data_IF_205674456864
#
_entry.id   IF_205674456864
#
_cell.length_a   1.000
_cell.length_b   1.000
_cell.length_c   1.000
_cell.angle_alpha   90.00
_cell.angle_beta   90.00
_cell.angle_gamma   90.00
#
_symmetry.space_group_name_H-M   'P 1'
#
loop_
_entity.id
_entity.type
_entity.pdbx_description
1 polymer ?
#
# COMPACT_ATOMS: atom_id res chain seq x y z
N UNK A 1 6.53 6.45 -10.44
CA UNK A 1 5.59 7.60 -11.21
C UNK A 1 5.73 6.99 -12.47
N UNK A 2 5.14 5.93 -12.66
CA UNK A 2 5.08 5.45 -14.19
C UNK A 2 3.82 6.17 -14.53
N UNK A 3 2.59 6.52 -14.04
CA UNK A 3 1.56 6.70 -14.43
C UNK A 3 2.29 8.62 -14.99
N UNK A 4 3.56 9.03 -15.06
CA UNK A 4 3.49 10.02 -15.72
C UNK A 4 4.66 9.97 -16.89
N UNK A 5 4.81 8.87 -16.74
CA UNK A 5 6.01 8.17 -18.38
C UNK A 5 4.28 8.63 -19.14
N UNK A 6 5.34 8.92 -20.90
CA UNK A 6 4.82 8.98 -21.87
C UNK A 6 4.35 7.46 -22.46
N UNK A 7 4.83 6.37 -22.65
CA UNK A 7 4.79 5.21 -22.27
C UNK A 7 3.33 4.41 -22.03
N UNK A 8 2.74 4.96 -20.83
CA UNK A 8 1.33 4.72 -20.09
C UNK A 8 0.57 5.82 -20.74
N UNK A 9 0.61 6.74 -21.35
CA UNK A 9 -0.50 6.96 -22.55
C UNK A 9 -0.35 6.67 -23.55
N UNK A 10 0.22 5.68 -24.08
CA UNK A 10 0.66 5.10 -25.39
C UNK A 10 -0.19 3.50 -25.15
N UNK A 11 -0.31 2.92 -23.68
CA UNK A 11 -1.02 1.80 -23.49
C UNK A 11 -2.10 1.93 -24.43
N UNK A 12 -2.19 0.06 -24.89
CA UNK A 12 -3.69 -0.41 -25.70
C UNK A 12 -4.82 -0.39 -23.61
N UNK A 13 -6.05 -0.28 -24.69
CA UNK A 13 -7.40 0.19 -23.22
C UNK A 13 -7.10 -1.52 -22.70
N UNK A 14 -6.87 -2.57 -23.09
CA UNK A 14 -6.84 -4.22 -22.31
C UNK A 14 -5.50 -3.90 -21.49
N UNK A 15 -4.50 -3.20 -21.58
CA UNK A 15 -3.74 -3.82 -20.97
C UNK A 15 -3.68 -2.46 -19.61
N UNK A 16 -4.48 -1.55 -19.90
CA UNK A 16 -4.66 -0.64 -18.57
C UNK A 16 -6.06 -1.24 -18.16
N UNK A 17 -7.16 -1.51 -18.55
CA UNK A 17 -8.04 -2.48 -18.03
C UNK A 17 -7.41 -4.02 -17.21
N UNK A 18 -6.31 -4.55 -17.61
CA UNK A 18 -5.81 -5.28 -16.79
C UNK A 18 -4.87 -5.28 -15.52
N UNK A 19 -4.59 -3.58 -15.38
CA UNK A 19 -3.41 -2.84 -14.79
C UNK A 19 -4.57 -2.69 -13.46
N UNK A 20 -6.09 -1.44 -14.23
CA UNK A 20 -6.84 -1.18 -13.12
C UNK A 20 -7.80 -2.25 -12.46
N UNK A 21 -7.61 -3.52 -13.29
CA UNK A 21 -8.40 -4.96 -12.60
C UNK A 21 -7.71 -5.27 -11.39
N UNK A 22 -6.14 -5.12 -11.45
CA UNK A 22 -5.35 -5.81 -10.09
C UNK A 22 -5.69 -4.96 -8.91
N UNK A 23 -5.83 -6.03 -7.72
CA UNK A 23 -5.81 -6.14 -6.06
C UNK A 23 -4.80 -5.53 -6.06
N UNK A 24 -3.40 -5.84 -6.43
CA UNK A 24 -2.57 -5.99 -6.00
C UNK A 24 -1.13 -4.49 -6.15
N UNK A 25 -2.03 -3.20 -7.11
CA UNK A 25 -1.46 -2.10 -7.77
C UNK A 25 -1.14 -1.46 -6.14
N UNK A 26 0.50 -1.11 -6.41
CA UNK A 26 1.07 -0.01 -5.46
C UNK A 26 0.37 1.75 -5.21
N UNK A 27 -0.80 1.62 -5.03
CA UNK A 27 -0.65 3.30 -5.07
C UNK A 27 -1.36 3.84 -3.54
N UNK A 28 -1.16 5.26 -3.52
CA UNK A 28 -1.55 5.83 -1.94
C UNK A 28 -3.00 5.80 -1.95
N UNK A 29 -3.75 6.00 -3.26
CA UNK A 29 -5.11 6.64 -2.84
C UNK A 29 -5.91 6.30 -4.07
N UNK A 30 -6.86 5.81 -4.61
CA UNK A 30 -8.24 5.68 -5.51
C UNK A 30 -8.16 6.71 -6.33
N UNK A 31 -8.27 7.71 -5.64
CA UNK A 31 -7.95 8.90 -6.53
C UNK A 31 -6.62 9.41 -7.46
N UNK A 32 -5.88 8.76 -6.89
CA UNK A 32 -4.54 8.94 -8.07
C UNK A 32 -4.82 7.40 -9.62
N UNK A 33 -5.63 6.63 -8.90
CA UNK A 33 -5.90 5.66 -10.14
C UNK A 33 -7.27 6.70 -11.39
N UNK A 34 -8.49 7.46 -10.51
CA UNK A 34 -8.92 7.94 -11.18
C UNK A 34 -8.36 9.16 -12.54
N UNK A 35 -7.56 9.64 -11.31
CA UNK A 35 -6.37 10.87 -12.49
C UNK A 35 -5.61 10.07 -13.39
N UNK A 36 -4.87 9.28 -13.16
CA UNK A 36 -4.40 8.00 -13.95
C UNK A 36 -5.39 7.88 -15.26
N UNK A 37 -6.56 7.49 -15.15
CA UNK A 37 -7.44 7.06 -16.45
C UNK A 37 -7.79 8.61 -17.11
N UNK A 38 -8.07 9.53 -16.18
CA UNK A 38 -8.48 10.72 -16.77
C UNK A 38 -7.27 11.50 -17.82
N UNK A 39 -5.90 11.11 -17.52
CA UNK A 39 -4.69 11.65 -18.40
C UNK A 39 -4.62 10.85 -19.52
N UNK A 40 -5.36 9.75 -19.38
CA UNK A 40 -4.89 8.79 -20.39
C UNK A 40 -5.99 8.76 -21.54
N UNK A 41 -7.53 9.55 -20.86
CA UNK A 41 -8.74 9.98 -22.01
C UNK A 41 -8.21 11.09 -22.61
N UNK A 42 -7.69 12.21 -21.43
CA UNK A 42 -7.44 13.50 -22.13
C UNK A 42 -6.63 13.43 -23.52
N UNK A 43 -5.66 12.61 -23.45
CA UNK A 43 -4.46 12.45 -24.58
C UNK A 43 -4.59 11.98 -25.94
N UNK A 44 -6.10 11.02 -25.92
CA UNK A 44 -6.72 11.07 -27.24
C UNK A 44 -8.56 10.70 -26.70
N UNK A 45 -8.66 12.16 -26.72
CA UNK A 45 -10.56 11.92 -26.26
C UNK A 45 -11.42 11.11 -27.58
N UNK A 46 -11.51 11.06 -28.75
CA UNK A 46 -12.17 10.96 -29.70
C UNK A 46 -12.50 9.72 -29.54
N UNK A 47 -11.14 8.82 -29.67
CA UNK A 47 -11.66 7.59 -29.93
C UNK A 47 -11.79 6.34 -28.76
N UNK A 48 -11.02 7.61 -27.49
CA UNK A 48 -11.11 6.99 -25.64
C UNK A 48 -12.61 6.82 -25.31
N UNK A 49 -13.27 8.06 -25.99
CA UNK A 49 -14.63 8.36 -25.09
C UNK A 49 -15.44 6.97 -24.96
N UNK A 50 -15.18 6.14 -26.13
CA UNK A 50 -16.39 5.04 -25.41
C UNK A 50 -15.93 3.93 -24.78
N UNK A 51 -14.61 3.95 -23.96
CA UNK A 51 -14.07 3.19 -23.47
C UNK A 51 -14.57 3.94 -21.95
N UNK A 52 -14.61 5.03 -21.87
CA UNK A 52 -14.69 5.67 -19.82
C UNK A 52 -15.03 5.01 -19.36
N UNK A 53 -16.62 4.68 -19.69
CA UNK A 53 -17.36 3.96 -18.07
C UNK A 53 -16.96 2.69 -18.25
N UNK A 54 -16.19 2.04 -19.16
CA UNK A 54 -15.62 0.49 -19.49
C UNK A 54 -14.33 0.02 -17.96
N UNK A 55 -13.91 1.63 -18.09
CA UNK A 55 -12.51 1.75 -17.65
C UNK A 55 -12.75 2.21 -16.14
N UNK A 56 -13.81 3.32 -16.02
CA UNK A 56 -14.48 3.44 -14.48
C UNK A 56 -14.77 2.53 -13.67
N UNK A 57 -15.68 1.37 -14.63
CA UNK A 57 -15.84 0.60 -13.67
C UNK A 57 -14.95 -0.70 -13.30
N UNK A 58 -13.36 -0.25 -13.32
CA UNK A 58 -12.33 -0.78 -12.56
C UNK A 58 -11.90 0.59 -11.78
N UNK A 59 -12.35 1.37 -11.40
CA UNK A 59 -11.85 2.27 -10.38
C UNK A 59 -13.09 2.61 -9.46
N UNK A 60 -12.57 1.92 -7.72
CA UNK A 60 -12.79 1.78 -6.98
C UNK A 60 -13.39 3.01 -5.90
N UNK A 61 -14.84 3.83 -7.07
CA UNK A 61 -15.27 5.14 -6.46
C UNK A 61 -16.07 5.27 -5.29
N UNK A 62 -16.32 4.29 -4.75
CA UNK A 62 -16.78 3.91 -3.78
C UNK A 62 -15.38 4.31 -1.93
N UNK A 63 -14.50 4.48 -2.70
CA UNK A 63 -13.47 4.44 -1.44
C UNK A 63 -12.49 5.59 -1.83
N UNK A 64 -13.26 6.30 -2.77
CA UNK A 64 -12.63 7.75 -2.60
C UNK A 64 -12.89 8.99 -1.84
N UNK A 65 -12.74 9.93 -1.64
CA UNK A 65 -13.20 11.12 -0.61
C UNK A 65 -14.13 11.62 -0.87
N UNK A 66 -15.26 11.57 -0.08
CA UNK A 66 -16.48 12.40 -0.60
C UNK A 66 -16.45 13.39 -1.51
N UNK A 67 -15.36 14.12 -0.63
CA UNK A 67 -15.41 15.72 -1.33
C UNK A 67 -14.30 15.96 -2.45
N UNK A 68 -13.64 14.61 -2.88
CA UNK A 68 -13.34 14.74 -4.18
C UNK A 68 -14.25 14.05 -5.37
N UNK A 69 -15.39 13.00 -4.90
CA UNK A 69 -16.35 12.36 -5.47
C UNK A 69 -17.09 13.26 -6.27
N UNK A 70 -17.77 14.49 -5.27
CA UNK A 70 -18.68 15.22 -5.50
C UNK A 70 -17.89 16.36 -5.94
N UNK A 71 -17.27 16.81 -6.05
CA UNK A 71 -16.53 18.03 -5.90
C UNK A 71 -15.45 18.02 -7.55
N UNK A 72 -14.94 16.84 -7.98
CA UNK A 72 -14.54 16.71 -9.61
C UNK A 72 -14.83 15.60 -9.94
N UNK A 73 -15.56 14.66 -9.57
CA UNK A 73 -15.49 12.91 -10.58
C UNK A 73 -17.19 13.35 -10.83
N UNK A 74 -18.21 14.08 -9.93
CA UNK A 74 -19.69 13.95 -10.66
C UNK A 74 -19.96 15.39 -11.29
N UNK A 75 -18.63 16.50 -10.82
CA UNK A 75 -18.88 17.75 -11.86
C UNK A 75 -17.98 17.90 -13.44
N UNK A 76 -17.62 16.71 -13.62
CA UNK A 76 -16.54 16.33 -14.93
C UNK A 76 -17.74 15.75 -15.85
N UNK A 77 -17.08 16.76 -17.37
CA UNK A 77 -18.56 16.69 -18.28
C UNK A 77 -18.20 15.46 -18.85
N UNK A 78 -17.41 14.58 -18.79
CA UNK A 78 -17.07 13.50 -19.38
C UNK A 78 -17.94 12.44 -18.50
N UNK A 79 -18.29 12.67 -17.35
CA UNK A 79 -18.82 11.76 -16.54
C UNK A 79 -19.80 12.24 -16.78
N UNK A 80 -20.92 13.06 -16.35
CA UNK A 80 -21.78 13.74 -16.53
C UNK A 80 -22.59 13.64 -17.80
N UNK A 81 -21.72 13.61 -19.17
CA UNK A 81 -22.34 13.01 -20.56
C UNK A 81 -22.91 11.85 -20.29
N UNK A 82 -22.47 10.37 -19.73
CA UNK A 82 -22.54 9.14 -20.17
C UNK A 82 -23.44 8.88 -19.04
N UNK A 83 -24.23 7.85 -19.72
CA UNK A 83 -25.10 7.42 -18.19
C UNK A 83 -24.75 6.40 -17.40
N UNK A 84 -24.09 5.92 -17.97
CA UNK A 84 -23.52 4.43 -17.16
C UNK A 84 -22.37 4.95 -16.06
N UNK A 85 -21.41 5.95 -16.41
CA UNK A 85 -20.76 6.88 -15.62
C UNK A 85 -21.56 7.51 -14.81
N UNK A 86 -22.64 8.03 -14.79
CA UNK A 86 -23.47 8.52 -13.62
C UNK A 86 -23.97 7.74 -12.48
N UNK A 87 -24.63 5.95 -13.00
CA UNK A 87 -24.81 5.42 -12.04
C UNK A 87 -23.72 4.56 -11.28
N UNK A 88 -22.62 4.55 -12.08
CA UNK A 88 -21.32 4.55 -11.13
C UNK A 88 -20.95 5.33 -10.05
N UNK A 89 -21.30 6.84 -9.99
CA UNK A 89 -21.27 7.66 -9.27
C UNK A 89 -22.37 7.52 -8.18
N UNK A 90 -23.21 7.22 -8.42
CA UNK A 90 -24.72 7.57 -7.84
C UNK A 90 -24.50 6.00 -6.95
N UNK A 91 -24.50 5.16 -7.18
CA UNK A 91 -23.85 3.65 -6.45
C UNK A 91 -22.41 4.20 -4.85
N UNK A 92 -22.01 5.02 -5.51
CA UNK A 92 -20.59 5.30 -4.77
C UNK A 92 -21.03 6.16 -4.06
N UNK A 93 -21.76 7.36 -4.22
CA UNK A 93 -22.72 8.33 -3.28
C UNK A 93 -23.67 7.29 -2.35
N UNK A 94 -24.27 6.11 -2.76
CA UNK A 94 -25.16 5.61 -1.59
C UNK A 94 -24.26 4.86 -0.53
N UNK A 95 -23.04 4.33 -1.00
CA UNK A 95 -22.12 3.65 -0.30
C UNK A 95 -21.59 4.49 0.96
N UNK A 96 -21.49 5.73 0.30
CA UNK A 96 -21.07 7.07 1.42
C UNK A 96 -22.07 7.61 2.34
N UNK A 97 -23.16 7.40 1.68
CA UNK A 97 -24.11 7.73 2.70
C UNK A 97 -25.28 7.17 3.24
N UNK A 98 -24.95 5.41 3.09
CA UNK A 98 -25.62 4.78 3.84
C UNK A 98 -24.71 3.73 5.14
N UNK A 99 -24.17 4.50 5.46
CA UNK A 99 -23.06 3.59 6.48
C UNK A 99 -23.28 2.16 6.62
N UNK A 100 -25.00 2.26 7.44
CA UNK A 100 -25.71 1.12 7.63
C UNK A 100 -25.65 -0.51 6.99
N UNK A 101 -25.92 0.11 5.62
CA UNK A 101 -26.20 -0.57 4.43
C UNK A 101 -24.90 -1.54 3.69
N UNK A 102 -24.00 -0.51 3.91
CA UNK A 102 -22.86 -1.62 3.37
C UNK A 102 -22.16 -2.64 3.28
N UNK A 103 -22.69 -3.37 4.19
CA UNK A 103 -22.97 -5.25 4.68
C UNK A 103 -23.29 -5.50 3.45
N UNK A 104 -24.52 -4.89 2.73
CA UNK A 104 -25.43 -5.90 1.69
C UNK A 104 -24.71 -4.66 0.52
N UNK A 105 -24.04 -4.18 0.46
CA UNK A 105 -23.50 -3.28 -0.78
C UNK A 105 -21.86 -3.72 -1.29
N UNK A 106 -21.98 -5.09 -0.73
CA UNK A 106 -20.40 -5.47 -0.92
C UNK A 106 -20.09 -6.11 -2.44
N UNK A 107 -18.56 -5.52 -2.80
CA UNK A 107 -18.70 -5.90 -4.52
C UNK A 107 -17.24 -5.28 -4.89
N UNK A 108 -16.42 -6.26 -5.37
CA UNK A 108 -15.16 -5.87 -5.96
C UNK A 108 -14.79 -4.38 -5.97
N UNK A 109 -15.83 -3.47 -6.84
CA UNK A 109 -15.69 -2.04 -6.05
C UNK A 109 -15.66 -1.22 -4.44
N UNK A 110 -16.43 -1.67 -3.60
CA UNK A 110 -15.87 -1.68 -2.03
C UNK A 110 -15.06 -2.47 -1.64
N UNK A 111 -14.42 -3.18 -1.60
CA UNK A 111 -13.26 -3.90 -1.01
C UNK A 111 -11.83 -2.86 -1.70
N UNK A 112 -10.96 -2.78 -0.71
CA UNK A 112 -10.18 -1.51 -0.73
C UNK A 112 -9.23 -2.47 -1.75
N UNK A 113 -8.10 -2.16 -2.24
CA UNK A 113 -6.91 -2.60 -3.25
C UNK A 113 -5.71 -3.41 -2.13
N UNK A 114 -5.72 -4.36 -2.39
CA UNK A 114 -4.42 -4.90 -1.54
C UNK A 114 -3.39 -3.54 -1.71
N UNK A 115 -3.65 -2.30 -0.53
CA UNK A 115 -2.18 -2.15 -0.60
C UNK A 115 -1.12 -3.06 -0.66
N UNK A 116 0.09 -3.06 -1.13
CA UNK A 116 1.15 -3.89 -0.16
C UNK A 116 1.36 -3.04 1.04
N UNK A 117 0.08 -3.18 1.96
CA UNK A 117 0.36 -2.56 3.53
C UNK A 117 1.12 -2.61 4.12
N UNK A 118 2.10 -4.25 4.19
CA UNK A 118 3.39 -4.26 4.49
C UNK A 118 3.88 -4.29 3.31
N UNK A 119 4.56 -2.89 2.52
CA UNK A 119 5.80 -2.85 2.15
C UNK A 119 6.71 -3.73 2.92
N UNK A 120 7.59 -4.30 2.24
CA UNK A 120 8.71 -5.31 2.70
C UNK A 120 9.39 -3.97 4.28
N UNK A 121 8.77 -4.52 5.10
CA UNK A 121 9.53 -3.22 6.63
C UNK A 121 11.16 -4.24 6.46
N UNK A 122 12.52 -3.27 6.34
CA UNK A 122 12.86 -4.29 6.56
C UNK A 122 13.53 -3.70 8.13
N UNK A 123 13.26 -4.51 8.86
CA UNK A 123 14.17 -4.40 10.01
C UNK A 123 15.07 -4.86 10.66
N UNK A 124 15.78 -4.30 11.67
CA UNK A 124 17.14 -4.48 11.71
C UNK A 124 16.97 -4.08 13.78
N UNK A 125 17.58 -5.22 14.00
CA UNK A 125 17.48 -5.68 15.33
C UNK A 125 18.73 -6.10 15.46
N UNK A 126 19.28 -5.42 16.56
CA UNK A 126 20.29 -5.43 17.63
C UNK A 126 21.56 -5.33 16.83
N UNK A 127 22.78 -5.69 16.76
CA UNK A 127 24.11 -5.60 16.31
C UNK A 127 25.38 -4.93 16.93
N UNK A 128 26.30 -4.66 16.33
CA UNK A 128 27.87 -4.24 17.38
C UNK A 128 27.97 -2.94 16.96
N UNK A 129 27.82 -1.98 18.07
CA UNK A 129 28.54 -0.44 17.86
C UNK A 129 30.00 0.00 18.98
N UNK A 130 30.63 0.85 18.64
CA UNK A 130 31.24 1.35 19.63
C UNK A 130 31.81 0.37 20.81
N UNK A 131 32.00 -1.26 20.09
CA UNK A 131 32.85 -2.47 20.66
C UNK A 131 31.90 -2.76 21.64
N UNK A 132 30.39 -2.38 21.79
CA UNK A 132 29.70 -3.25 22.58
C UNK A 132 28.05 -3.67 21.60
N UNK A 133 27.98 -4.81 22.19
CA UNK A 133 26.03 -5.48 21.92
C UNK A 133 25.34 -4.01 21.94
N UNK A 134 24.26 -4.07 21.09
CA UNK A 134 23.06 -2.92 20.93
C UNK A 134 21.57 -3.72 21.26
N UNK A 135 20.84 -3.29 21.82
CA UNK A 135 19.41 -3.65 22.23
C UNK A 135 18.41 -2.48 21.34
N UNK A 136 18.95 -1.68 20.31
CA UNK A 136 18.54 -1.55 19.59
C UNK A 136 17.40 -2.18 18.15
N UNK A 137 16.00 -1.63 18.24
CA UNK A 137 15.45 -2.39 16.69
C UNK A 137 14.65 -1.17 16.23
N UNK A 138 15.04 -0.73 14.69
CA UNK A 138 14.46 -0.02 14.01
C UNK A 138 13.67 -0.46 12.81
N UNK A 139 12.98 0.31 11.93
CA UNK A 139 12.60 -0.16 10.13
C UNK A 139 13.03 0.86 9.56
N UNK A 140 13.25 0.47 8.42
CA UNK A 140 13.09 1.02 7.17
C UNK A 140 11.84 1.08 6.22
N UNK A 141 11.17 2.35 6.66
CA UNK A 141 9.99 2.54 5.71
C UNK A 141 10.27 3.02 4.24
N UNK A 142 10.02 2.03 3.10
CA UNK A 142 10.41 2.58 1.64
C UNK A 142 9.92 3.33 1.23
N UNK A 143 8.86 3.62 1.86
CA UNK A 143 7.41 4.79 1.24
C UNK A 143 8.40 6.18 1.70
N UNK A 144 8.45 6.38 2.61
CA UNK A 144 9.15 7.42 3.91
C UNK A 144 10.77 7.61 3.30
N UNK A 145 11.43 6.72 2.67
CA UNK A 145 12.82 5.93 2.40
C UNK A 145 13.15 6.71 3.97
N UNK A 146 12.79 6.33 4.92
CA UNK A 146 13.26 6.67 6.67
C UNK A 146 13.46 5.50 7.45
N UNK A 147 14.22 5.52 8.28
CA UNK A 147 14.69 4.51 9.09
C UNK A 147 13.76 5.25 10.53
N UNK A 148 13.06 4.39 11.36
CA UNK A 148 11.92 4.32 12.37
C UNK A 148 12.48 3.28 13.31
N UNK A 149 12.84 3.84 14.94
CA UNK A 149 12.99 3.26 15.75
C UNK A 149 12.38 3.05 16.00
N UNK A 150 12.08 1.37 17.05
CA UNK A 150 10.94 0.64 17.30
C UNK A 150 11.17 0.14 18.88
N UNK A 151 10.50 -0.59 19.77
CA UNK A 151 10.50 -0.96 20.82
C UNK A 151 11.85 -1.59 20.75
N UNK A 152 12.51 -1.22 21.82
CA UNK A 152 14.05 -2.04 21.31
C UNK A 152 13.86 -3.61 22.50
N UNK A 153 14.93 -4.67 22.21
CA UNK A 153 14.98 -5.72 22.91
C UNK A 153 15.56 -5.50 24.24
N UNK A 154 14.96 -6.15 25.07
CA UNK A 154 15.34 -6.31 26.40
C UNK A 154 16.57 -6.54 26.85
N UNK A 155 17.56 -7.61 25.75
CA UNK A 155 18.58 -7.96 26.60
C UNK A 155 19.40 -6.95 24.90
N UNK A 156 20.73 -6.78 25.35
CA UNK A 156 21.69 -6.03 24.10
C UNK A 156 21.79 -7.80 23.47
N UNK A 157 21.92 -7.87 22.24
CA UNK A 157 22.43 -8.77 21.32
C UNK A 157 23.28 -8.42 19.88
N UNK A 158 24.54 -8.98 19.42
CA UNK A 158 24.79 -9.03 18.00
C UNK A 158 25.07 -10.25 17.54
N UNK A 159 25.25 -10.66 15.90
CA UNK A 159 25.37 -12.14 15.66
C UNK A 159 23.60 -13.04 15.79
N UNK A 160 22.69 -12.22 16.14
CA UNK A 160 21.46 -12.61 16.37
C UNK A 160 20.85 -13.48 15.77
N UNK A 161 19.97 -14.77 15.69
CA UNK A 161 18.84 -15.06 14.13
C UNK A 161 17.60 -14.38 14.82
N UNK A 162 16.91 -14.12 13.68
CA UNK A 162 15.74 -13.00 13.34
C UNK A 162 14.91 -13.92 12.55
N UNK A 163 13.72 -14.22 12.85
CA UNK A 163 12.64 -14.60 12.30
C UNK A 163 10.99 -14.24 12.39
N UNK A 164 10.23 -14.57 12.24
CA UNK A 164 8.48 -13.82 12.32
C UNK A 164 7.68 -15.33 12.62
N UNK A 165 7.04 -15.22 13.59
CA UNK A 165 5.91 -16.21 13.82
C UNK A 165 4.89 -16.07 14.13
N UNK A 166 3.72 -16.06 13.52
CA UNK A 166 2.21 -15.36 14.26
C UNK A 166 2.40 -13.77 14.00
N UNK A 167 3.33 -13.13 13.22
CA UNK A 167 2.94 -12.06 13.48
C UNK A 167 3.62 -11.24 14.73
N UNK A 168 4.44 -12.00 14.86
CA UNK A 168 5.82 -11.65 16.14
C UNK A 168 7.07 -11.76 15.48
N UNK A 169 7.74 -10.44 15.40
CA UNK A 169 9.07 -10.61 15.51
C UNK A 169 10.23 -11.35 17.01
N UNK A 170 10.79 -12.20 16.79
CA UNK A 170 12.11 -12.73 17.57
C UNK A 170 12.96 -12.88 17.26
N UNK A 171 13.77 -12.17 18.40
CA UNK A 171 15.32 -12.60 18.37
C UNK A 171 15.65 -13.62 18.76
N UNK A 172 16.67 -14.25 18.64
CA UNK A 172 17.09 -15.59 19.05
C UNK A 172 18.38 -16.21 19.09
N UNK A 173 19.25 -16.21 20.24
CA UNK A 173 20.33 -16.20 20.70
C UNK A 173 21.53 -15.24 20.80
N UNK A 174 22.77 -14.99 20.12
CA UNK A 174 23.40 -13.73 19.85
C UNK A 174 24.45 -13.78 20.88
N UNK A 175 25.18 -12.54 20.92
CA UNK A 175 26.15 -12.87 22.12
C UNK A 175 25.96 -11.03 22.62
N UNK A 176 25.74 -10.99 24.20
CA UNK A 176 25.67 -9.82 24.73
C UNK A 176 26.65 -8.83 24.89
N UNK A 177 27.66 -9.37 24.09
CA UNK A 177 29.05 -7.88 24.74
C UNK A 177 30.07 -8.61 26.06
N UNK A 178 29.66 -9.87 26.56
CA UNK A 178 29.95 -10.90 27.92
C UNK A 178 29.92 -12.18 27.24
N UNK A 179 29.04 -12.40 27.30
CA UNK A 179 28.15 -13.93 27.04
C UNK A 179 27.75 -14.21 25.59
N UNK A 180 27.61 -15.31 25.18
CA UNK A 180 26.52 -16.51 24.20
C UNK A 180 24.93 -16.37 25.43
N UNK A 181 23.88 -16.04 24.33
CA UNK A 181 22.61 -16.06 24.65
C UNK A 181 22.36 -17.61 24.17
N UNK A 182 21.38 -18.54 25.23
CA UNK A 182 20.35 -19.05 25.21
C UNK A 182 18.79 -18.74 25.20
N UNK A 183 18.69 -17.32 25.58
CA UNK A 183 17.63 -17.11 25.17
C UNK A 183 17.08 -16.26 24.01
N UNK A 184 15.64 -16.90 23.67
CA UNK A 184 14.78 -16.19 22.91
C UNK A 184 13.74 -14.28 23.43
N UNK A 185 13.91 -14.06 22.32
CA UNK A 185 13.24 -13.13 23.09
C UNK A 185 12.16 -12.47 21.84
N UNK A 186 10.61 -11.81 21.90
CA UNK A 186 9.58 -11.27 20.98
C UNK A 186 9.81 -9.94 21.34
N UNK A 187 10.12 -9.17 20.50
CA UNK A 187 10.42 -7.54 20.78
C UNK A 187 9.16 -6.81 20.06
N UNK A 188 8.77 -7.14 18.94
CA UNK A 188 7.61 -6.23 18.03
C UNK A 188 6.28 -7.20 17.17
N UNK A 189 5.23 -6.75 17.86
CA UNK A 189 3.93 -6.72 17.05
C UNK A 189 3.93 -6.28 15.67
N UNK A 190 3.66 -7.49 14.87
CA UNK A 190 3.92 -6.55 13.15
C UNK A 190 2.96 -6.77 12.72
N UNK A 191 1.72 -5.71 13.31
CA UNK A 191 0.49 -5.58 12.94
C UNK A 191 0.29 -6.19 11.72
N UNK A 192 -0.59 -6.95 10.69
CA UNK A 192 -0.86 -7.45 9.68
C UNK A 192 0.22 -6.73 8.25
N UNK A 193 1.38 -6.76 8.73
CA UNK A 193 2.38 -6.95 7.48
C UNK A 193 3.37 -7.97 7.02
N UNK A 194 3.16 -8.25 5.91
CA UNK A 194 4.31 -9.61 5.27
C UNK A 194 5.68 -8.41 5.53
N UNK A 195 6.18 -9.04 6.56
CA UNK A 195 7.87 -8.72 7.28
C UNK A 195 8.86 -9.57 6.53
N UNK A 196 9.56 -9.25 5.39
CA UNK A 196 10.71 -9.92 5.31
C UNK A 196 11.66 -9.38 6.48
N UNK A 197 12.32 -10.64 7.04
CA UNK A 197 13.59 -10.07 7.92
C UNK A 197 14.99 -10.21 7.06
N UNK A 198 15.71 -9.09 7.16
CA UNK A 198 16.84 -9.60 6.73
C UNK A 198 17.94 -8.80 7.52
N UNK A 199 19.08 -9.54 8.02
CA UNK A 199 20.32 -9.24 9.08
C UNK A 199 20.82 -8.12 8.50
N UNK A 200 20.68 -7.31 8.99
CA UNK A 200 21.79 -6.12 9.15
C UNK A 200 23.05 -6.47 9.48
N UNK A 201 23.74 -6.89 8.30
CA UNK A 201 25.53 -6.58 8.36
C UNK A 201 25.99 -5.07 8.31
N UNK A 202 26.41 -4.38 9.76
CA UNK A 202 26.48 -2.98 9.36
C UNK A 202 28.23 -3.10 9.75
N UNK A 203 28.28 -2.93 8.42
CA UNK A 203 30.05 -2.53 7.79
C UNK A 203 30.18 -1.51 7.86
N UNK A 204 30.63 -0.74 9.52
CA UNK A 204 31.26 0.52 9.25
C UNK A 204 32.60 0.78 8.51
#
# INVERSE_FOLDING_TARGET
EVVESEEFLLLPVSHLVDILSSDDLNINSEEQVYYSVMRWMHHNLSDRRPYLSYLLEHVRLPLLSPKFLVGTVSTDLLVRSDERCRDLVDEAKDYLLLPQERPLMQGPRTKPRKILQGGELLFAIGGWCSGDAIASAEHYDPRTHKWHLVAPMHKRRCGVGVGVVYDLLYAVGGHDGHSYLNSVESSILISSLTASVFKKIKQE
#
